data_IF_578452349576
#
_entry.id   IF_578452349576
#
_cell.length_a   1.000
_cell.length_b   1.000
_cell.length_c   1.000
_cell.angle_alpha   90.00
_cell.angle_beta   90.00
_cell.angle_gamma   90.00
#
_symmetry.space_group_name_H-M   'P 1'
#
loop_
_entity.id
_entity.type
_entity.pdbx_description
1 polymer ?
#
# COMPACT_ATOMS: atom_id res chain seq x y z
N UNK A 1 -3.26 0.91 -45.47
CA UNK A 1 -2.38 1.84 -43.84
C UNK A 1 -1.63 0.99 -43.43
N UNK A 2 -0.64 0.95 -42.93
CA UNK A 2 0.07 -0.24 -41.79
C UNK A 2 -0.67 0.24 -40.82
N UNK A 3 -0.83 -0.81 -40.15
CA UNK A 3 -1.40 -0.87 -38.72
C UNK A 3 -0.95 -0.30 -37.64
N UNK A 4 -1.54 0.35 -36.36
CA UNK A 4 -0.68 1.07 -35.96
C UNK A 4 -0.23 -0.07 -35.11
N UNK A 5 0.62 -0.01 -34.11
CA UNK A 5 1.60 -1.01 -33.65
C UNK A 5 0.84 -1.46 -31.93
N UNK A 6 -0.59 -0.81 -31.99
CA UNK A 6 -1.15 -0.66 -31.28
C UNK A 6 -2.47 -0.13 -31.04
N UNK A 7 -3.35 -0.90 -32.05
CA UNK A 7 -4.93 -0.31 -32.43
C UNK A 7 -5.57 -1.55 -31.19
N UNK A 8 -7.00 -0.95 -30.62
CA UNK A 8 -8.16 -1.34 -30.03
C UNK A 8 -8.08 -2.75 -30.34
N UNK A 9 -8.31 -2.36 -31.99
CA UNK A 9 -8.86 -3.60 -32.51
C UNK A 9 -8.20 -4.95 -32.67
N UNK A 10 -6.80 -4.72 -32.57
CA UNK A 10 -5.83 -5.75 -32.38
C UNK A 10 -5.69 -5.99 -31.36
N UNK A 11 -6.24 -5.87 -30.40
CA UNK A 11 -5.77 -6.50 -28.80
C UNK A 11 -6.58 -7.57 -28.85
N UNK A 12 -6.31 -8.46 -27.58
CA UNK A 12 -6.91 -9.71 -27.48
C UNK A 12 -7.90 -9.52 -26.91
N UNK A 13 -9.02 -10.44 -27.81
CA UNK A 13 -10.50 -10.45 -27.54
C UNK A 13 -10.69 -10.78 -25.87
N UNK A 14 -9.95 -11.85 -25.40
CA UNK A 14 -10.05 -12.09 -23.92
C UNK A 14 -9.81 -10.63 -22.89
N UNK A 15 -8.83 -9.60 -23.73
CA UNK A 15 -9.08 -8.12 -23.05
C UNK A 15 -9.92 -7.61 -23.27
N UNK A 16 -10.30 -7.15 -24.47
CA UNK A 16 -12.23 -6.95 -24.76
C UNK A 16 -12.81 -7.15 -23.96
N UNK A 17 -12.80 -8.61 -23.71
CA UNK A 17 -14.47 -8.96 -23.03
C UNK A 17 -13.73 -8.80 -21.54
N UNK A 18 -13.31 -8.43 -20.67
CA UNK A 18 -12.72 -8.33 -19.42
C UNK A 18 -13.40 -6.83 -19.26
N UNK A 19 -14.33 -6.38 -18.71
CA UNK A 19 -15.27 -5.34 -18.31
C UNK A 19 -14.75 -5.60 -16.64
N UNK A 20 -13.96 -4.60 -16.08
CA UNK A 20 -14.03 -4.62 -14.91
C UNK A 20 -14.47 -3.08 -14.27
N UNK A 21 -16.11 -3.94 -13.63
CA UNK A 21 -16.89 -2.53 -13.06
C UNK A 21 -16.62 -1.81 -12.15
N UNK A 22 -15.47 -2.28 -11.82
CA UNK A 22 -15.06 -1.54 -10.46
C UNK A 22 -14.21 -0.40 -10.91
N UNK A 23 -14.07 -0.09 -12.00
CA UNK A 23 -13.30 0.56 -12.19
C UNK A 23 -13.26 1.80 -13.49
N UNK A 24 -14.96 1.72 -13.71
CA UNK A 24 -15.57 2.35 -14.49
C UNK A 24 -15.53 3.99 -14.54
N UNK A 25 -16.15 4.43 -15.48
CA UNK A 25 -16.54 6.09 -15.59
C UNK A 25 -17.03 6.71 -14.97
N UNK A 26 -18.00 5.92 -13.39
CA UNK A 26 -18.38 6.46 -12.16
C UNK A 26 -17.32 6.60 -11.16
N UNK A 27 -16.18 5.39 -11.32
CA UNK A 27 -15.01 5.73 -10.64
C UNK A 27 -13.85 6.56 -10.54
N UNK A 28 -13.95 6.95 -12.01
CA UNK A 28 -13.00 8.14 -12.76
C UNK A 28 -13.65 9.54 -12.44
N UNK A 29 -14.85 9.69 -12.23
CA UNK A 29 -15.26 10.80 -11.72
C UNK A 29 -15.07 10.87 -10.74
N UNK A 30 -15.05 10.00 -9.94
CA UNK A 30 -15.09 10.03 -8.18
C UNK A 30 -13.85 10.29 -7.97
N UNK A 31 -13.08 9.77 -8.55
CA UNK A 31 -11.14 10.04 -8.28
C UNK A 31 -10.49 10.85 -8.52
N UNK A 32 -11.62 12.30 -9.38
CA UNK A 32 -11.43 13.44 -9.68
C UNK A 32 -11.81 14.68 -8.40
N UNK A 33 -13.09 14.02 -7.31
CA UNK A 33 -13.17 14.36 -6.34
C UNK A 33 -12.59 14.29 -5.33
N UNK A 34 -11.87 13.24 -5.02
CA UNK A 34 -11.34 12.73 -3.80
C UNK A 34 -10.55 13.31 -3.41
N UNK A 35 -10.60 13.86 -1.81
CA UNK A 35 -10.07 14.28 -1.17
C UNK A 35 -8.66 13.77 -0.49
N UNK A 36 -7.43 13.95 -0.30
CA UNK A 36 -6.47 14.03 0.27
C UNK A 36 -6.84 13.18 1.82
N UNK A 37 -7.17 11.86 2.20
CA UNK A 37 -7.26 11.60 3.58
C UNK A 37 -5.72 11.84 4.46
N UNK A 38 -5.75 11.50 5.59
CA UNK A 38 -4.74 11.75 6.82
C UNK A 38 -3.51 11.20 5.92
N UNK A 39 -3.33 9.65 5.80
CA UNK A 39 -2.32 9.19 5.17
C UNK A 39 -1.57 9.29 4.13
N UNK A 40 -2.56 10.01 3.02
CA UNK A 40 -2.07 10.37 1.57
C UNK A 40 -1.13 11.52 2.01
N UNK A 41 -1.60 12.32 3.03
CA UNK A 41 -1.03 13.75 3.33
C UNK A 41 0.40 13.42 3.66
N UNK A 42 0.63 12.56 4.97
CA UNK A 42 1.64 11.81 5.69
C UNK A 42 2.70 11.43 4.56
N UNK A 43 2.44 10.73 3.75
CA UNK A 43 2.83 9.94 2.15
C UNK A 43 3.25 11.00 1.89
N UNK A 44 2.78 11.96 1.24
CA UNK A 44 2.93 13.15 0.32
C UNK A 44 4.10 13.79 0.82
N UNK A 45 4.51 14.42 2.23
CA UNK A 45 5.27 15.10 2.95
C UNK A 45 6.37 14.19 2.98
N UNK A 46 6.32 12.40 3.34
CA UNK A 46 7.41 11.62 3.11
C UNK A 46 8.06 11.99 1.76
N UNK A 47 7.17 11.82 0.57
CA UNK A 47 8.07 11.98 -1.23
C UNK A 47 8.91 13.21 -1.10
N UNK A 48 7.79 14.15 -0.46
CA UNK A 48 8.77 15.56 -0.75
C UNK A 48 9.27 16.22 0.97
N UNK A 49 10.05 15.77 1.18
CA UNK A 49 10.60 16.23 2.21
C UNK A 49 11.21 17.59 2.78
N UNK A 50 11.46 18.23 1.64
CA UNK A 50 11.95 19.71 1.39
C UNK A 50 10.79 20.39 1.86
N UNK A 51 9.57 20.37 2.15
CA UNK A 51 8.18 20.58 2.31
C UNK A 51 8.45 20.83 3.48
N UNK A 52 8.78 20.40 4.62
CA UNK A 52 8.86 20.43 6.36
C UNK A 52 10.13 21.38 6.72
N UNK A 53 11.10 21.94 5.88
CA UNK A 53 12.02 22.95 5.83
C UNK A 53 11.55 23.96 5.65
N UNK A 54 9.89 24.31 5.33
CA UNK A 54 9.93 25.78 4.99
C UNK A 54 8.85 26.51 6.34
N UNK A 55 9.17 27.34 6.76
CA UNK A 55 8.62 27.95 8.17
C UNK A 55 6.94 28.02 8.28
N UNK A 56 6.44 27.79 7.55
CA UNK A 56 4.90 27.95 6.92
C UNK A 56 4.21 26.51 6.65
N UNK A 57 4.68 25.47 7.07
CA UNK A 57 4.01 24.39 6.78
C UNK A 57 2.69 23.89 8.05
N UNK A 58 3.44 24.68 8.72
CA UNK A 58 2.38 24.57 9.78
C UNK A 58 0.56 24.96 9.02
N UNK A 59 0.68 25.87 8.51
CA UNK A 59 -0.60 26.28 8.35
C UNK A 59 -0.90 25.81 7.20
N UNK A 60 -0.08 24.79 6.04
CA UNK A 60 -0.28 24.14 5.14
C UNK A 60 -0.33 22.47 5.48
N UNK A 61 0.17 22.13 6.62
CA UNK A 61 -0.88 20.84 7.28
C UNK A 61 -0.77 20.77 8.92
N UNK A 62 -1.97 19.74 8.97
CA UNK A 62 -2.45 19.67 10.80
C UNK A 62 -0.65 19.11 11.34
N UNK A 63 -0.63 19.88 11.89
CA UNK A 63 0.72 18.90 13.70
C UNK A 63 1.09 17.28 13.49
N UNK A 64 -0.30 17.21 13.36
CA UNK A 64 -0.10 15.26 13.66
C UNK A 64 0.74 14.77 12.02
N UNK A 65 0.16 15.29 11.20
CA UNK A 65 0.71 14.75 9.81
C UNK A 65 1.93 15.19 9.58
N UNK A 66 2.71 16.19 10.24
CA UNK A 66 3.80 16.76 10.37
C UNK A 66 4.48 15.73 10.82
N UNK A 67 4.27 15.22 12.75
CA UNK A 67 4.93 14.44 13.55
C UNK A 67 4.93 13.17 13.11
N UNK A 68 3.84 13.04 12.04
CA UNK A 68 4.16 11.38 11.70
C UNK A 68 4.97 11.38 10.64
N UNK A 69 5.42 12.34 9.62
CA UNK A 69 5.82 12.45 8.35
C UNK A 69 7.49 12.47 8.98
N UNK A 70 7.69 13.30 9.75
CA UNK A 70 8.98 13.27 10.65
C UNK A 70 9.37 11.90 10.76
N UNK A 71 8.67 11.22 11.73
CA UNK A 71 9.00 10.05 12.22
C UNK A 71 9.27 8.99 11.34
N UNK A 72 8.54 8.84 10.59
CA UNK A 72 8.60 7.65 9.51
C UNK A 72 9.46 8.25 8.13
N UNK A 73 10.61 9.18 7.90
CA UNK A 73 11.37 10.19 7.88
C UNK A 73 13.00 9.41 8.90
N UNK A 74 12.93 9.47 9.78
CA UNK A 74 13.97 9.43 10.52
C UNK A 74 14.14 7.64 10.48
N UNK A 75 13.05 6.62 10.31
CA UNK A 75 13.22 4.91 10.47
C UNK A 75 13.35 4.52 9.25
N UNK A 76 13.91 6.10 8.16
CA UNK A 76 14.43 4.96 6.43
C UNK A 76 15.29 6.14 6.02
N UNK A 77 16.65 5.70 6.35
CA UNK A 77 17.70 6.53 5.99
C UNK A 77 18.14 6.62 4.58
N UNK A 78 17.10 5.86 3.68
CA UNK A 78 17.43 5.92 2.44
C UNK A 78 16.50 6.26 1.56
N UNK A 79 14.97 6.85 2.48
CA UNK A 79 14.27 7.62 1.96
C UNK A 79 12.98 6.70 1.14
N UNK A 80 12.23 7.04 0.62
CA UNK A 80 11.01 6.13 0.55
C UNK A 80 11.17 5.59 -0.86
N UNK A 81 12.21 5.77 -2.11
CA UNK A 81 12.73 4.67 -3.37
C UNK A 81 13.77 3.87 -3.06
N UNK A 82 13.97 3.70 -1.61
CA UNK A 82 15.32 3.01 -1.73
C UNK A 82 14.45 1.86 -1.32
N UNK A 83 15.39 0.43 -1.57
CA UNK A 83 14.95 -0.85 -1.14
C UNK A 83 14.99 -1.27 0.12
N UNK A 84 13.70 -1.53 0.61
CA UNK A 84 13.71 -2.21 2.32
C UNK A 84 13.75 -4.12 1.97
N UNK A 85 14.09 -4.00 3.52
CA UNK A 85 14.03 -5.81 3.79
C UNK A 85 12.91 -6.19 2.85
N UNK A 86 12.76 -7.27 2.34
CA UNK A 86 11.75 -7.89 1.75
C UNK A 86 10.59 -8.15 2.72
N UNK A 87 10.42 -8.10 3.92
CA UNK A 87 9.42 -7.75 5.11
C UNK A 87 9.24 -6.72 5.11
N UNK A 88 9.93 -5.33 4.75
CA UNK A 88 9.47 -4.23 5.08
C UNK A 88 10.31 -3.60 5.95
N UNK A 89 10.46 -2.15 6.29
CA UNK A 89 10.60 -1.22 7.42
C UNK A 89 10.75 -1.81 9.03
N UNK A 90 11.68 -2.13 9.40
CA UNK A 90 11.87 -2.61 10.95
C UNK A 90 10.84 -1.77 11.70
N UNK A 91 10.81 -0.24 11.75
CA UNK A 91 10.28 0.35 12.72
C UNK A 91 8.74 -0.03 12.33
N UNK A 92 8.29 0.12 11.35
CA UNK A 92 6.98 0.61 10.78
C UNK A 92 6.55 -1.23 11.25
N UNK A 93 7.00 -2.25 11.24
CA UNK A 93 6.61 -3.37 11.91
C UNK A 93 5.92 -3.95 13.05
N UNK A 94 7.62 -2.86 13.90
CA UNK A 94 7.10 -2.39 15.14
C UNK A 94 6.15 -1.94 16.00
N UNK A 95 5.55 -0.90 14.79
CA UNK A 95 4.33 -0.29 15.13
C UNK A 95 3.12 -1.17 14.82
N UNK A 96 3.34 -1.65 13.98
CA UNK A 96 2.25 -2.83 13.52
C UNK A 96 1.67 -3.73 14.23
N UNK A 97 3.33 -4.10 15.36
CA UNK A 97 3.10 -5.28 16.36
C UNK A 97 2.63 -4.64 17.27
N UNK A 98 2.71 -3.79 17.93
CA UNK A 98 2.39 -2.59 18.81
C UNK A 98 0.65 -2.35 19.03
N UNK A 99 0.67 -2.06 17.46
CA UNK A 99 -0.78 -2.02 16.98
C UNK A 99 -1.59 -2.89 17.40
N UNK A 100 -1.64 -4.18 16.64
CA UNK A 100 -2.46 -5.32 16.67
C UNK A 100 -2.05 -5.92 18.02
N UNK A 101 -1.23 -5.94 18.39
CA UNK A 101 -0.59 -7.02 19.58
C UNK A 101 -0.83 -6.33 21.26
N UNK A 102 -1.31 -4.97 21.35
CA UNK A 102 -1.45 -3.88 21.97
C UNK A 102 -2.51 -4.98 23.58
N UNK A 103 -1.79 -5.25 24.25
CA UNK A 103 -2.40 -6.06 25.60
C UNK A 103 -2.12 -7.34 25.99
N UNK A 104 -0.86 -8.37 24.70
CA UNK A 104 -0.88 -9.64 25.00
C UNK A 104 0.67 -9.77 24.10
N UNK A 105 1.23 -10.50 24.83
CA UNK A 105 3.01 -10.74 24.13
C UNK A 105 3.21 -11.02 22.96
N UNK A 106 3.63 -11.00 21.88
CA UNK A 106 4.14 -11.18 20.50
C UNK A 106 4.03 -12.70 20.31
N UNK A 107 4.51 -13.54 21.76
CA UNK A 107 5.35 -14.85 20.71
C UNK A 107 3.69 -15.82 21.34
N UNK A 108 3.19 -15.34 21.79
CA UNK A 108 1.50 -16.14 22.05
C UNK A 108 0.86 -16.42 20.73
N UNK A 109 0.57 -15.53 20.23
CA UNK A 109 -0.01 -15.28 18.74
C UNK A 109 0.57 -15.38 17.70
N UNK A 110 2.07 -15.61 17.53
CA UNK A 110 3.16 -16.25 16.57
C UNK A 110 2.40 -17.31 16.47
N UNK A 111 2.14 -18.64 17.53
CA UNK A 111 1.78 -19.31 17.64
C UNK A 111 0.15 -19.81 17.03
N UNK A 112 -0.36 -18.83 17.23
CA UNK A 112 -1.68 -19.45 16.84
C UNK A 112 -1.72 -18.95 15.15
N UNK A 113 -1.56 -17.39 14.72
CA UNK A 113 -1.27 -17.28 13.57
C UNK A 113 -0.24 -18.50 12.55
N UNK A 114 0.72 -18.95 13.38
CA UNK A 114 1.48 -20.16 12.50
C UNK A 114 0.54 -21.18 12.53
N UNK A 115 -0.42 -21.44 13.54
CA UNK A 115 -1.52 -22.53 13.38
C UNK A 115 -2.40 -22.70 12.53
N UNK A 116 -2.99 -20.75 12.44
CA UNK A 116 -4.16 -20.47 10.97
C UNK A 116 -3.80 -20.62 10.08
N UNK A 117 -2.23 -20.46 9.63
CA UNK A 117 -1.41 -20.13 8.75
C UNK A 117 -1.46 -21.42 8.03
N UNK A 118 -1.10 -22.72 8.64
CA UNK A 118 -1.07 -23.97 8.80
C UNK A 118 -2.89 -24.46 7.99
N UNK A 119 -3.66 -24.32 8.44
CA UNK A 119 -5.33 -23.97 8.00
C UNK A 119 -5.34 -23.45 6.99
N UNK A 120 -4.94 -22.47 6.27
CA UNK A 120 -4.72 -21.35 4.72
C UNK A 120 -4.09 -22.31 4.06
N UNK A 121 -2.94 -23.26 4.36
CA UNK A 121 -2.25 -23.69 3.89
C UNK A 121 -2.62 -25.39 3.34
N UNK A 122 -3.18 -25.94 4.17
CA UNK A 122 -4.40 -27.03 4.10
C UNK A 122 -5.61 -26.72 3.23
N UNK A 123 -6.18 -25.46 3.05
CA UNK A 123 -7.41 -25.32 2.50
C UNK A 123 -6.86 -24.72 0.85
N UNK A 124 -5.84 -24.17 0.88
CA UNK A 124 -5.63 -23.67 -0.72
C UNK A 124 -4.51 -23.83 -1.37
N UNK A 125 -3.69 -25.23 -0.89
CA UNK A 125 -3.19 -26.06 -1.48
C UNK A 125 -3.50 -27.16 -2.55
N UNK A 126 -4.79 -27.72 -2.07
CA UNK A 126 -5.88 -28.50 -2.93
C UNK A 126 -6.07 -28.17 -4.61
N UNK A 127 -6.44 -26.83 -4.18
CA UNK A 127 -6.83 -25.83 -5.51
C UNK A 127 -5.50 -25.80 -6.36
N UNK A 128 -4.52 -25.83 -6.65
CA UNK A 128 -3.67 -25.55 -7.22
C UNK A 128 -2.80 -26.81 -7.95
N UNK A 129 -3.57 -28.04 -7.48
CA UNK A 129 -3.15 -29.44 -7.58
C UNK A 129 -4.10 -30.23 -8.38
N UNK A 130 -5.39 -29.09 -9.45
CA UNK A 130 -6.46 -29.51 -10.18
C UNK A 130 -6.10 -29.42 -11.52
N UNK A 131 -4.75 -28.60 -11.50
CA UNK A 131 -4.84 -27.79 -12.97
C UNK A 131 -3.30 -28.06 -13.44
N UNK A 132 -3.27 -29.50 -13.54
CA UNK A 132 -1.95 -30.24 -14.37
C UNK A 132 -2.91 -31.40 -14.63
#
# INVERSE_FOLDING_TARGET
>A
MVPKPLDYKLLNENVKKVAYAVKGELYLRASELYLPGFFSTVVALCQAPFLLDDPNVGLLFPADVIARAKHYLSLNSGGLGAYSDSRGLPGIRKEFAEYVFDGQPPELKKQEFAKKANLYSFVIVPLLFFYW
#
